data_IF_558662419709
#
_entry.id   IF_558662419709
#
_cell.length_a   1.000
_cell.length_b   1.000
_cell.length_c   1.000
_cell.angle_alpha   90.00
_cell.angle_beta   90.00
_cell.angle_gamma   90.00
#
_symmetry.space_group_name_H-M   'P 1'
#
loop_
_entity.id
_entity.type
_entity.pdbx_description
1 polymer ?
#
# COMPACT_ATOMS: atom_id res chain seq x y z
N UNK A 1 -9.02 -26.12 -4.16
CA UNK A 1 -9.24 -24.33 -4.76
C UNK A 1 -7.53 -23.97 -4.04
N UNK A 2 -7.39 -22.68 -4.95
CA UNK A 2 -6.38 -22.40 -4.55
C UNK A 2 -6.93 -20.89 -3.18
N UNK A 3 -6.35 -21.30 -2.12
CA UNK A 3 -6.64 -20.46 -0.89
C UNK A 3 -5.40 -18.78 -1.26
N UNK A 4 -6.54 -17.91 -1.19
CA UNK A 4 -5.75 -16.78 -0.40
C UNK A 4 -4.61 -16.60 0.58
N UNK A 5 -3.30 -16.77 -0.19
CA UNK A 5 -2.10 -16.89 0.75
C UNK A 5 -2.11 -15.35 1.13
N UNK A 6 -1.63 -15.13 2.43
CA UNK A 6 -1.40 -13.95 2.89
C UNK A 6 -0.23 -13.56 3.13
N UNK A 7 0.68 -12.47 2.46
CA UNK A 7 2.35 -12.32 2.10
C UNK A 7 2.47 -11.55 3.70
N UNK A 8 1.24 -10.56 3.44
CA UNK A 8 1.97 -9.63 4.66
C UNK A 8 0.63 -8.67 5.30
N UNK A 9 0.75 -8.20 6.45
CA UNK A 9 -0.50 -7.95 6.96
C UNK A 9 0.47 -6.99 7.87
N UNK A 10 -0.02 -5.87 8.14
CA UNK A 10 0.23 -4.36 8.74
C UNK A 10 -0.51 -4.00 9.49
N UNK A 11 -0.80 -3.37 10.80
CA UNK A 11 -1.71 -2.60 11.13
C UNK A 11 -1.40 -1.30 11.45
N UNK A 12 -2.06 -0.47 11.06
CA UNK A 12 -1.33 1.43 10.98
C UNK A 12 -2.48 2.05 11.97
N UNK A 13 -2.72 2.00 13.07
CA UNK A 13 -3.98 2.70 13.75
C UNK A 13 -5.22 1.71 13.61
N UNK A 14 -6.25 2.55 12.79
CA UNK A 14 -7.24 2.04 12.71
C UNK A 14 -7.74 1.00 11.67
N UNK A 15 -6.77 1.42 10.53
CA UNK A 15 -6.01 0.68 9.39
C UNK A 15 -5.26 -0.56 9.35
N UNK A 16 -6.18 -1.54 8.38
CA UNK A 16 -4.70 -3.05 8.30
C UNK A 16 -4.70 -2.88 6.77
N UNK A 17 -3.51 -3.16 6.47
CA UNK A 17 -3.07 -3.52 5.19
C UNK A 17 -2.30 -4.86 5.03
N UNK A 18 -2.81 -5.31 4.23
CA UNK A 18 -3.10 -6.68 3.64
C UNK A 18 -2.50 -6.76 2.32
N UNK A 19 -1.35 -7.41 1.99
CA UNK A 19 -0.54 -7.95 0.88
C UNK A 19 -0.75 -9.24 0.30
N UNK A 20 -1.59 -9.83 -0.59
CA UNK A 20 -2.16 -10.93 -1.32
C UNK A 20 -1.06 -11.34 -2.21
N UNK A 21 -0.50 -12.31 -2.70
CA UNK A 21 -0.18 -13.06 -4.17
C UNK A 21 -1.45 -12.84 -5.22
N UNK A 22 -2.78 -13.31 -4.72
CA UNK A 22 -3.88 -13.48 -5.06
C UNK A 22 -5.42 -13.47 -4.48
N UNK A 23 -6.13 -12.30 -4.73
CA UNK A 23 -7.51 -12.14 -4.08
C UNK A 23 -8.30 -13.03 -4.57
N UNK A 24 -9.15 -13.57 -3.35
CA UNK A 24 -10.01 -14.46 -3.80
C UNK A 24 -11.89 -13.92 -4.05
N UNK A 25 -12.81 -13.98 -4.48
CA UNK A 25 -13.83 -13.10 -4.17
C UNK A 25 -14.41 -13.41 -2.93
N UNK A 26 -14.24 -14.84 -2.34
CA UNK A 26 -14.91 -14.96 -1.47
C UNK A 26 -13.97 -14.87 0.56
N UNK A 27 -13.51 -14.23 0.08
CA UNK A 27 -12.28 -13.19 1.54
C UNK A 27 -13.38 -12.67 2.11
N UNK A 28 -13.98 -13.08 3.46
CA UNK A 28 -14.84 -12.13 4.25
C UNK A 28 -13.49 -11.24 5.04
N UNK A 29 -13.71 -10.45 4.89
CA UNK A 29 -12.49 -9.30 5.79
C UNK A 29 -13.46 -9.01 7.70
N UNK A 30 -14.49 -9.15 7.35
CA UNK A 30 -15.14 -8.91 8.98
C UNK A 30 -14.64 -9.92 9.70
N UNK A 31 -14.34 -10.58 10.13
CA UNK A 31 -13.92 -11.25 11.28
C UNK A 31 -11.91 -10.70 11.65
N UNK A 32 -11.38 -10.20 10.50
CA UNK A 32 -10.43 -9.79 10.58
C UNK A 32 -10.38 -8.31 10.77
N UNK A 33 -11.46 -7.88 10.54
CA UNK A 33 -11.41 -6.47 10.99
C UNK A 33 -12.00 -6.49 12.97
N UNK A 34 -12.30 -7.40 13.47
CA UNK A 34 -12.80 -7.66 14.55
C UNK A 34 -11.32 -7.99 15.39
N UNK A 35 -10.41 -9.52 14.84
CA UNK A 35 -9.49 -9.14 15.04
C UNK A 35 -8.65 -8.83 15.53
N UNK A 36 -8.38 -7.67 14.15
CA UNK A 36 -7.49 -6.72 14.23
C UNK A 36 -7.92 -5.21 14.98
N UNK A 37 -9.29 -5.33 15.54
CA UNK A 37 -10.06 -3.91 16.40
C UNK A 37 -9.37 -2.80 15.26
N UNK A 38 -9.87 -2.96 13.76
CA UNK A 38 -9.71 -2.18 12.85
C UNK A 38 -10.97 -2.01 12.20
N UNK A 39 -11.24 -0.56 11.53
CA UNK A 39 -12.48 -0.23 11.29
C UNK A 39 -12.12 -0.17 9.66
N UNK A 40 -11.34 -0.05 8.81
CA UNK A 40 -11.17 -0.39 7.27
C UNK A 40 -9.91 -1.30 6.90
N UNK A 41 -10.08 -1.97 6.04
CA UNK A 41 -8.99 -3.12 5.86
C UNK A 41 -8.52 -2.45 3.90
N UNK A 42 -7.48 -2.52 3.82
CA UNK A 42 -6.80 -2.19 2.41
C UNK A 42 -6.14 -3.64 1.95
N UNK A 43 -6.50 -4.00 1.26
CA UNK A 43 -6.19 -5.48 0.38
C UNK A 43 -5.96 -5.31 -0.95
N UNK A 44 -4.39 -5.45 -0.77
CA UNK A 44 -3.96 -5.53 -2.42
C UNK A 44 -2.86 -6.48 -3.24
N UNK A 45 -3.17 -6.73 -3.88
CA UNK A 45 -2.71 -7.67 -4.74
C UNK A 45 -1.26 -7.70 -4.48
N UNK A 46 -0.41 -8.27 -4.49
CA UNK A 46 1.08 -7.41 -5.20
C UNK A 46 1.68 -7.45 -6.26
N UNK A 47 0.76 -7.91 -7.58
CA UNK A 47 1.14 -7.51 -8.40
C UNK A 47 0.54 -6.21 -8.68
N UNK A 48 -0.29 -5.41 -7.95
CA UNK A 48 -1.11 -4.04 -7.96
C UNK A 48 -0.33 -3.40 -6.93
N UNK A 49 0.81 -3.40 -6.53
CA UNK A 49 1.95 -2.97 -5.53
C UNK A 49 2.43 -1.61 -6.22
N UNK A 50 3.13 -2.47 -7.33
CA UNK A 50 4.11 -1.60 -8.34
C UNK A 50 3.54 -0.35 -8.99
N UNK A 51 4.35 0.14 -9.47
CA UNK A 51 4.35 1.81 -9.88
C UNK A 51 3.08 2.56 -8.88
N UNK A 52 3.12 2.22 -7.43
CA UNK A 52 1.96 3.23 -7.30
C UNK A 52 2.78 3.99 -6.39
N UNK A 53 2.14 5.32 -6.72
CA UNK A 53 2.26 6.53 -5.91
C UNK A 53 2.50 6.93 -4.18
N UNK A 54 3.07 6.68 -3.63
CA UNK A 54 3.34 7.00 -1.81
C UNK A 54 3.77 8.36 -1.57
N UNK A 55 2.96 8.33 -0.08
CA UNK A 55 3.09 9.76 0.90
C UNK A 55 4.73 9.33 1.58
N UNK A 56 5.39 10.38 2.08
CA UNK A 56 6.51 9.72 3.03
C UNK A 56 6.59 10.44 3.85
N UNK A 57 6.23 10.27 4.83
CA UNK A 57 5.71 11.21 6.04
C UNK A 57 7.03 10.77 7.14
N UNK A 58 7.28 12.28 7.99
CA UNK A 58 7.59 12.21 9.25
C UNK A 58 7.07 11.45 10.25
N UNK A 59 7.66 11.03 11.58
CA UNK A 59 6.86 10.99 12.61
C UNK A 59 5.87 12.48 13.29
N UNK A 60 5.86 13.29 12.56
CA UNK A 60 4.90 13.99 13.15
C UNK A 60 3.61 14.39 12.00
N UNK A 61 3.67 13.34 11.39
CA UNK A 61 2.66 13.39 10.43
C UNK A 61 2.68 14.49 9.11
N UNK A 62 4.30 15.09 9.01
CA UNK A 62 4.42 16.04 8.03
C UNK A 62 4.73 15.08 6.63
N UNK A 63 4.28 15.13 5.26
CA UNK A 63 4.86 14.54 4.24
C UNK A 63 6.35 15.51 4.11
N UNK A 64 7.20 14.76 3.82
CA UNK A 64 8.22 14.57 3.26
C UNK A 64 8.47 14.96 1.88
N UNK A 65 7.63 13.99 1.49
CA UNK A 65 7.96 13.88 -0.13
C UNK A 65 7.07 12.83 -0.53
N UNK A 66 7.47 12.49 -2.35
CA UNK A 66 6.41 11.21 -2.51
C UNK A 66 7.61 9.97 -3.18
N UNK A 67 6.84 8.81 -3.62
CA UNK A 67 7.46 7.98 -4.00
C UNK A 67 7.16 7.29 -5.00
N UNK A 68 7.20 6.18 -5.93
CA UNK A 68 7.02 5.17 -6.36
C UNK A 68 7.52 3.59 -6.04
N UNK A 69 6.72 2.74 -5.16
CA UNK A 69 6.83 1.35 -5.45
C UNK A 69 8.02 0.82 -6.65
N UNK A 70 8.58 0.13 -6.25
CA UNK A 70 9.52 -0.56 -7.15
C UNK A 70 9.30 -1.87 -7.26
N UNK A 71 9.14 -2.40 -5.81
CA UNK A 71 8.82 -3.53 -4.86
C UNK A 71 8.47 -4.01 -3.92
N UNK A 72 7.98 -4.26 -3.64
CA UNK A 72 7.83 -5.21 -1.92
C UNK A 72 8.36 -6.62 -1.77
N UNK A 73 9.37 -7.06 -1.01
CA UNK A 73 9.14 -8.40 -0.89
C UNK A 73 8.91 -8.55 0.52
N UNK A 74 7.83 -9.31 0.91
CA UNK A 74 7.24 -9.24 2.61
C UNK A 74 7.65 -10.17 2.93
N UNK A 75 8.78 -11.28 2.73
CA UNK A 75 9.28 -12.46 3.16
C UNK A 75 10.89 -11.84 3.76
N UNK A 76 11.40 -10.66 2.99
CA UNK A 76 12.56 -9.98 3.64
C UNK A 76 12.13 -8.42 4.34
N UNK A 77 11.18 -8.35 4.85
CA UNK A 77 10.55 -6.72 4.98
C UNK A 77 10.71 -5.79 4.54
N UNK A 78 11.30 -5.67 3.05
CA UNK A 78 11.73 -4.92 2.50
C UNK A 78 10.95 -4.20 1.26
N UNK A 79 10.45 -3.15 1.60
CA UNK A 79 9.90 -2.03 0.56
C UNK A 79 11.25 -1.21 -0.50
N UNK A 80 11.12 -1.15 -1.91
CA UNK A 80 12.01 -0.93 -2.71
C UNK A 80 11.46 0.59 -3.08
N UNK A 81 11.61 1.94 -3.28
CA UNK A 81 11.03 2.98 -4.03
C UNK A 81 12.07 3.79 -4.62
N UNK A 82 11.19 4.33 -5.89
CA UNK A 82 11.96 5.54 -6.16
C UNK A 82 11.50 6.92 -5.16
N UNK A 83 12.77 7.65 -4.85
CA UNK A 83 11.90 9.06 -4.29
C UNK A 83 12.89 9.83 -4.68
N UNK A 84 12.82 11.63 -4.29
CA UNK A 84 13.96 12.11 -4.06
C UNK A 84 14.17 12.86 -2.63
N UNK A 85 13.54 12.12 -1.57
CA UNK A 85 14.09 12.28 -0.62
C UNK A 85 15.07 11.56 -0.19
N UNK A 86 15.97 12.18 0.13
CA UNK A 86 17.76 11.95 0.16
C UNK A 86 17.86 11.59 1.69
N UNK A 87 17.33 12.22 2.78
CA UNK A 87 17.75 11.61 4.16
C UNK A 87 16.64 10.55 4.32
N UNK A 88 16.41 9.12 4.15
CA UNK A 88 15.12 8.28 4.44
C UNK A 88 15.02 8.03 6.05
N UNK A 89 15.95 8.60 7.08
CA UNK A 89 15.78 8.28 8.36
C UNK A 89 14.85 8.67 9.03
N UNK A 90 14.09 9.91 8.01
CA UNK A 90 12.99 10.91 8.87
C UNK A 90 12.00 10.11 8.34
N UNK A 91 11.97 9.52 7.50
CA UNK A 91 10.47 8.53 6.84
C UNK A 91 9.90 7.40 7.75
N UNK A 92 9.30 7.51 8.35
CA UNK A 92 8.91 6.22 9.66
C UNK A 92 6.88 5.94 9.37
N UNK A 93 6.59 6.39 8.17
CA UNK A 93 4.99 6.35 7.66
C UNK A 93 5.30 6.48 6.04
N UNK A 94 4.92 5.29 5.48
CA UNK A 94 4.81 5.31 4.05
C UNK A 94 3.17 5.11 4.09
N UNK A 95 2.90 6.45 3.00
CA UNK A 95 0.92 6.30 2.92
C UNK A 95 0.70 5.60 1.74
N UNK A 96 0.07 4.64 1.30
CA UNK A 96 -0.33 4.16 0.13
C UNK A 96 -1.42 5.36 -0.90
N UNK A 97 -0.85 5.88 -1.62
CA UNK A 97 -1.99 6.39 -2.63
C UNK A 97 -3.04 5.39 -3.49
N UNK A 98 -3.89 5.96 -4.45
CA UNK A 98 -4.36 5.63 -5.43
C UNK A 98 -4.00 5.70 -6.84
N UNK A 99 -2.95 6.49 -7.02
CA UNK A 99 -2.65 6.47 -8.20
C UNK A 99 -1.22 5.61 -8.61
N UNK A 100 -1.16 5.67 -9.41
CA UNK A 100 0.04 4.09 -10.38
C UNK A 100 0.67 4.98 -11.48
N UNK A 101 1.63 5.20 -11.43
CA UNK A 101 2.61 6.02 -12.36
C UNK A 101 3.91 4.86 -13.08
N UNK A 102 3.39 4.82 -14.16
CA UNK A 102 4.66 3.58 -15.13
C UNK A 102 5.56 4.68 -15.65
N UNK A 103 6.92 3.87 -15.27
CA UNK A 103 7.97 4.57 -15.45
C UNK A 103 8.09 3.94 -17.02
N UNK A 104 7.77 5.29 -17.98
CA UNK A 104 8.04 5.42 -19.48
C UNK A 104 6.47 6.84 -20.09
N UNK A 105 6.93 7.17 -21.45
CA UNK A 105 6.16 8.07 -22.36
C UNK A 105 4.93 7.69 -22.82
N UNK A 106 4.46 7.16 -21.59
CA UNK A 106 2.73 7.08 -21.74
C UNK A 106 2.63 6.89 -20.54
N UNK A 107 1.80 8.58 -20.20
CA UNK A 107 0.83 8.25 -18.94
C UNK A 107 -0.63 7.79 -19.52
N UNK A 108 -0.86 6.54 -18.58
CA UNK A 108 -2.17 5.76 -18.77
C UNK A 108 -2.59 6.10 -17.67
N UNK A 109 -2.99 7.13 -16.69
CA UNK A 109 -3.90 7.68 -15.79
C UNK A 109 -5.29 7.46 -15.84
N UNK A 110 -5.45 5.89 -15.38
CA UNK A 110 -7.34 6.14 -15.26
C UNK A 110 -7.57 7.26 -13.81
N UNK A 111 -7.83 7.76 -13.97
CA UNK A 111 -8.30 8.66 -13.07
C UNK A 111 -9.85 8.52 -12.27
N UNK A 112 -9.96 7.06 -11.78
CA UNK A 112 -11.45 7.14 -10.83
C UNK A 112 -11.29 7.66 -9.84
N UNK A 113 -11.71 9.22 -9.61
CA UNK A 113 -12.48 10.46 -9.06
C UNK A 113 -13.36 9.92 -8.26
N UNK A 114 -12.50 9.50 -6.71
CA UNK A 114 -13.96 8.90 -5.49
C UNK A 114 -14.44 9.92 -4.75
N UNK A 115 -15.18 10.32 -4.86
CA UNK A 115 -16.16 11.50 -4.07
C UNK A 115 -16.20 10.76 -2.73
N UNK A 116 -16.20 11.34 -1.86
CA UNK A 116 -16.60 11.23 -0.51
C UNK A 116 -18.17 12.26 0.23
N UNK A 117 -19.24 11.72 0.26
CA UNK A 117 -19.85 12.66 0.10
C UNK A 117 -20.37 12.43 1.56
#
# INVERSE_FOLDING_TARGET
>A
MPDTKYLYIEKCGSELLIVVDRLVESVSFYKLKEYFSVTSIACIERVEIKDLIVGLNDKDDNTLGLGTIIDLDPLNDNLTLFTPVQDIHKITAIYLGNIKVEQGEKDRGKMRAIRYL
#
